data_IF_092821744110
#
_entry.id   IF_092821744110
#
_cell.length_a   1.000
_cell.length_b   1.000
_cell.length_c   1.000
_cell.angle_alpha   90.00
_cell.angle_beta   90.00
_cell.angle_gamma   90.00
#
_symmetry.space_group_name_H-M   'P 1'
#
loop_
_entity.id
_entity.type
_entity.pdbx_description
1 polymer ?
#
# COMPACT_ATOMS: atom_id res chain seq x y z
N UNK A 1 10.90 21.42 35.73
CA UNK A 1 10.53 19.37 35.62
C UNK A 1 12.42 19.36 35.38
N UNK A 2 12.57 18.41 35.41
CA UNK A 2 14.47 17.65 35.84
C UNK A 2 14.52 17.49 34.04
N UNK A 3 15.92 18.02 32.87
CA UNK A 3 15.89 18.23 31.48
C UNK A 3 15.45 16.75 31.34
N UNK A 4 16.40 15.99 31.92
CA UNK A 4 16.20 14.31 31.87
C UNK A 4 14.93 14.14 31.98
N UNK A 5 13.84 13.93 32.47
CA UNK A 5 12.31 13.56 32.25
C UNK A 5 11.88 14.44 31.43
N UNK A 6 12.07 15.51 31.15
CA UNK A 6 11.42 15.73 29.38
C UNK A 6 11.97 15.22 28.03
N UNK A 7 13.02 14.63 28.30
CA UNK A 7 13.78 14.25 27.06
C UNK A 7 13.39 12.93 26.80
N UNK A 8 13.54 12.11 28.04
CA UNK A 8 12.66 10.63 28.18
C UNK A 8 11.35 10.34 27.93
N UNK A 9 10.11 11.37 28.13
CA UNK A 9 9.06 11.44 27.24
C UNK A 9 9.13 11.81 26.39
N UNK A 10 9.99 12.89 25.52
CA UNK A 10 9.85 13.03 23.84
C UNK A 10 10.26 11.89 23.34
N UNK A 11 11.39 11.08 23.85
CA UNK A 11 11.90 9.85 23.18
C UNK A 11 10.58 9.12 23.04
N UNK A 12 10.12 8.67 24.41
CA UNK A 12 8.70 8.00 24.10
C UNK A 12 7.39 8.12 23.17
N UNK A 13 7.62 9.51 23.08
CA UNK A 13 6.22 9.70 22.35
C UNK A 13 6.56 9.91 20.41
N UNK A 14 7.92 10.17 20.00
CA UNK A 14 9.13 9.74 18.95
C UNK A 14 8.22 8.38 18.38
N UNK A 15 8.65 7.43 19.66
CA UNK A 15 8.20 5.88 19.04
C UNK A 15 7.19 5.55 19.09
N UNK A 16 5.93 6.28 20.28
CA UNK A 16 4.55 5.86 20.04
C UNK A 16 4.24 6.17 18.81
N UNK A 17 4.27 7.58 18.38
CA UNK A 17 3.86 7.83 16.39
C UNK A 17 4.55 7.33 15.34
N UNK A 18 5.80 6.97 15.81
CA UNK A 18 6.59 6.01 14.83
C UNK A 18 5.92 5.02 14.73
N UNK A 19 5.25 4.29 15.74
CA UNK A 19 4.39 2.77 15.97
C UNK A 19 2.68 3.15 15.52
N UNK A 20 2.21 4.61 15.30
CA UNK A 20 0.79 5.04 15.20
C UNK A 20 0.66 5.32 13.62
N UNK A 21 2.07 5.95 12.84
CA UNK A 21 2.38 6.43 11.87
C UNK A 21 2.27 5.05 10.64
N UNK A 22 3.22 4.16 10.93
CA UNK A 22 3.58 3.09 10.47
C UNK A 22 2.14 1.91 10.35
N UNK A 23 0.97 1.84 10.93
CA UNK A 23 -0.17 1.02 10.99
C UNK A 23 -1.20 2.21 10.89
N UNK A 24 -1.19 3.26 10.57
CA UNK A 24 -2.25 4.26 9.98
C UNK A 24 -2.05 4.44 8.55
N UNK A 25 -3.00 4.30 7.88
CA UNK A 25 -3.18 4.33 6.32
C UNK A 25 -4.45 4.74 5.26
N UNK A 26 -4.71 6.35 5.51
CA UNK A 26 -5.52 6.74 4.30
C UNK A 26 -5.39 6.57 3.27
N UNK A 27 -6.39 7.29 2.59
CA UNK A 27 -6.92 7.32 0.79
C UNK A 27 -5.67 7.94 0.72
N UNK A 28 -5.39 9.71 1.57
CA UNK A 28 -4.76 10.56 0.80
C UNK A 28 -3.08 9.85 0.83
N UNK A 29 -2.62 8.82 1.72
CA UNK A 29 -1.55 8.79 1.91
C UNK A 29 -1.02 7.45 0.46
N UNK A 30 -1.80 6.47 0.21
CA UNK A 30 -1.90 5.76 -0.77
C UNK A 30 -2.27 5.89 -2.15
N UNK A 31 -2.86 7.16 -2.03
CA UNK A 31 -3.35 7.92 -3.62
C UNK A 31 -2.19 7.91 -4.92
N UNK A 32 -2.02 7.75 -5.59
CA UNK A 32 -0.81 7.88 -6.26
C UNK A 32 -0.69 6.78 -7.83
N UNK A 33 0.37 6.78 -8.05
CA UNK A 33 0.77 5.69 -8.94
C UNK A 33 1.76 4.67 -8.52
N UNK A 34 1.64 3.32 -9.09
CA UNK A 34 2.49 2.31 -8.94
C UNK A 34 2.96 1.42 -9.61
N UNK A 35 4.10 1.04 -9.59
CA UNK A 35 4.63 -0.01 -10.54
C UNK A 35 4.85 -1.08 -10.22
N UNK A 36 4.86 -1.99 -11.17
CA UNK A 36 5.31 -3.73 -10.43
C UNK A 36 6.44 -3.94 -11.21
N UNK A 37 8.06 -4.26 -10.25
CA UNK A 37 9.09 -4.30 -10.93
C UNK A 37 9.64 -5.62 -10.59
N UNK A 38 8.48 -6.57 -10.61
CA UNK A 38 9.67 -7.85 -10.07
C UNK A 38 8.98 -9.39 -11.56
N UNK A 39 10.06 -9.71 -11.86
CA UNK A 39 9.63 -10.84 -12.84
C UNK A 39 9.14 -11.82 -11.98
N UNK A 40 7.96 -12.66 -12.52
CA UNK A 40 7.92 -13.87 -12.09
C UNK A 40 6.59 -14.50 -12.59
N UNK A 41 6.83 -15.88 -12.86
CA UNK A 41 5.78 -16.40 -13.13
C UNK A 41 4.48 -17.22 -12.21
N UNK A 42 3.77 -15.31 -12.20
CA UNK A 42 2.49 -16.02 -11.28
C UNK A 42 1.71 -16.00 -12.72
N UNK A 43 0.88 -17.35 -11.88
CA UNK A 43 -0.28 -17.78 -12.80
C UNK A 43 -1.70 -16.75 -13.01
N UNK A 44 -1.74 -15.91 -11.79
CA UNK A 44 -2.65 -14.93 -12.08
C UNK A 44 -2.40 -13.65 -10.99
N UNK A 45 -1.75 -12.48 -12.00
CA UNK A 45 -1.28 -11.13 -11.10
C UNK A 45 -0.61 -10.64 -12.26
N UNK A 46 0.42 -9.27 -11.83
CA UNK A 46 0.69 -7.76 -12.63
C UNK A 46 2.32 -8.29 -13.21
N UNK A 47 2.71 -8.37 -14.09
CA UNK A 47 3.56 -8.11 -15.34
C UNK A 47 4.42 -7.10 -14.61
N UNK A 48 6.19 -7.32 -14.83
CA UNK A 48 6.95 -6.38 -15.01
C UNK A 48 6.63 -5.29 -15.49
N UNK A 49 6.58 -4.25 -15.13
CA UNK A 49 5.77 -3.04 -16.20
C UNK A 49 4.86 -2.45 -15.60
N UNK A 50 4.02 -3.24 -15.20
CA UNK A 50 2.36 -2.76 -15.20
C UNK A 50 2.36 -1.65 -13.82
N UNK A 51 1.46 -0.71 -14.25
CA UNK A 51 1.12 0.38 -13.72
C UNK A 51 -0.23 0.07 -12.55
N UNK A 52 -0.58 0.60 -11.74
CA UNK A 52 -1.53 0.74 -10.88
C UNK A 52 -1.39 2.35 -10.51
N UNK A 53 -3.07 2.59 -10.55
CA UNK A 53 -3.54 3.98 -10.46
C UNK A 53 -4.54 4.18 -9.07
N UNK A 54 -3.82 4.31 -7.89
CA UNK A 54 -5.18 4.57 -7.07
C UNK A 54 -5.45 6.40 -6.59
N UNK A 55 -7.10 6.40 -6.84
CA UNK A 55 -7.27 7.72 -7.04
C UNK A 55 -8.04 8.17 -5.81
N UNK A 56 -7.77 9.10 -5.04
CA UNK A 56 -8.49 9.75 -3.83
C UNK A 56 -9.82 9.19 -3.38
N UNK A 57 -10.65 9.50 -4.71
CA UNK A 57 -12.04 9.39 -4.31
C UNK A 57 -12.46 7.36 -4.38
N UNK A 58 -11.78 7.02 -4.46
CA UNK A 58 -12.30 5.19 -3.90
C UNK A 58 -12.06 4.55 -5.53
N UNK A 59 -11.60 5.31 -6.37
CA UNK A 59 -11.86 4.45 -7.84
C UNK A 59 -9.88 4.21 -7.93
N UNK A 60 -9.68 2.98 -8.75
CA UNK A 60 -8.39 2.63 -9.42
C UNK A 60 -8.23 2.85 -11.02
N UNK A 61 -6.98 2.45 -11.23
CA UNK A 61 -6.82 1.92 -12.73
C UNK A 61 -5.38 1.08 -12.62
N UNK A 62 -5.66 -0.06 -13.45
CA UNK A 62 -4.74 -1.00 -13.84
C UNK A 62 -4.09 -1.46 -15.34
N UNK A 63 -3.28 -1.55 -15.13
CA UNK A 63 -2.55 -2.62 -16.70
C UNK A 63 -3.24 -3.81 -16.43
N UNK A 64 -3.41 -4.97 -15.36
CA UNK A 64 -3.26 -5.98 -15.11
C UNK A 64 -4.93 -6.19 -14.92
N UNK A 65 -5.81 -5.66 -14.24
CA UNK A 65 -6.86 -5.35 -13.73
C UNK A 65 -8.21 -4.69 -14.36
N UNK A 66 -7.64 -3.77 -15.27
CA UNK A 66 -8.06 -2.70 -15.72
C UNK A 66 -8.88 -1.72 -14.80
N UNK A 67 -10.09 -1.55 -14.70
CA UNK A 67 -10.69 -0.23 -13.72
C UNK A 67 -11.74 -0.89 -12.84
N UNK A 68 -11.88 -0.30 -11.66
CA UNK A 68 -12.79 -0.59 -10.65
C UNK A 68 -12.45 -0.04 -9.46
N UNK A 69 -13.47 -0.47 -8.35
CA UNK A 69 -13.31 0.84 -7.13
C UNK A 69 -11.77 -0.15 -6.20
N UNK A 70 -11.63 0.49 -5.43
CA UNK A 70 -10.98 0.52 -3.99
C UNK A 70 -11.49 0.32 -2.97
N UNK A 71 -11.52 -0.48 -1.88
CA UNK A 71 -11.65 -0.56 -0.59
C UNK A 71 -10.73 -0.29 0.58
N UNK A 72 -10.21 0.72 1.31
CA UNK A 72 -8.83 0.49 2.21
C UNK A 72 -9.50 0.58 3.63
N UNK A 73 -9.33 -0.82 4.51
CA UNK A 73 -9.14 -1.03 5.38
C UNK A 73 -8.69 -1.20 6.83
N UNK A 74 -7.62 -0.47 7.64
CA UNK A 74 -6.40 -0.60 7.91
C UNK A 74 -5.51 -0.33 7.02
N UNK A 75 -4.78 -1.40 7.22
CA UNK A 75 -3.20 -1.64 6.08
C UNK A 75 -4.12 -3.03 4.66
N UNK A 76 -5.47 -3.12 4.99
CA UNK A 76 -5.58 -4.35 3.85
C UNK A 76 -6.66 -3.10 3.00
N UNK A 77 -5.92 -3.13 1.41
CA UNK A 77 -6.48 -2.87 0.47
C UNK A 77 -7.60 -3.89 -0.49
N UNK A 78 -8.48 -3.44 -1.19
CA UNK A 78 -9.40 -4.44 -1.87
C UNK A 78 -9.89 -3.62 -3.40
N UNK A 79 -9.24 -3.99 -4.20
CA UNK A 79 -9.69 -3.85 -5.31
C UNK A 79 -11.00 -4.73 -6.24
N UNK A 80 -11.73 -4.03 -6.32
CA UNK A 80 -13.14 -4.69 -6.68
C UNK A 80 -13.11 -4.44 -8.24
N UNK A 81 -13.07 -5.08 -9.06
CA UNK A 81 -13.36 -4.39 -10.56
C UNK A 81 -14.05 -5.97 -11.36
N UNK A 82 -13.99 -5.60 -12.78
CA UNK A 82 -15.34 -6.40 -13.76
C UNK A 82 -14.26 -6.70 -15.03
N UNK A 83 -14.64 -7.64 -15.39
CA UNK A 83 -13.41 -8.55 -16.74
C UNK A 83 -14.82 -9.10 -17.46
N UNK A 84 -13.96 -9.63 -18.63
CA UNK A 84 -14.82 -10.79 -19.40
C UNK A 84 -14.93 -12.05 -18.86
N UNK A 85 -14.78 -12.70 -17.73
CA UNK A 85 -15.58 -13.77 -17.07
C UNK A 85 -16.42 -12.99 -15.87
N UNK A 86 -16.36 -12.31 -15.61
CA UNK A 86 -17.34 -11.37 -14.37
C UNK A 86 -16.78 -10.45 -13.54
N UNK A 87 -17.27 -10.48 -12.10
CA UNK A 87 -16.72 -9.42 -11.09
C UNK A 87 -15.87 -10.27 -10.52
N UNK A 88 -14.41 -9.80 -10.34
CA UNK A 88 -13.20 -9.93 -9.60
C UNK A 88 -12.85 -8.93 -8.40
N UNK A 89 -12.29 -9.91 -7.68
CA UNK A 89 -11.65 -9.02 -6.07
C UNK A 89 -10.20 -9.85 -6.47
N UNK A 90 -9.02 -8.11 -6.19
CA UNK A 90 -8.30 -9.02 -5.64
C UNK A 90 -7.77 -7.74 -4.21
N UNK A 91 -6.66 -8.25 -3.80
CA UNK A 91 -5.83 -8.17 -1.97
C UNK A 91 -4.73 -7.79 -2.47
N UNK A 92 -4.52 -6.96 -1.98
CA UNK A 92 -3.15 -6.29 -1.04
C UNK A 92 -3.52 -6.15 0.31
N UNK A 93 -2.23 -6.29 1.06
CA UNK A 93 -1.93 -5.44 2.36
C UNK A 93 -0.50 -4.47 1.67
N UNK A 94 -0.92 -3.33 2.32
CA UNK A 94 -0.08 -2.48 2.79
C UNK A 94 1.07 -2.44 3.44
N UNK A 95 2.35 -2.06 3.16
CA UNK A 95 3.51 -1.86 4.01
C UNK A 95 4.51 -0.70 3.79
N UNK A 96 4.92 -0.48 4.88
CA UNK A 96 6.63 1.32 4.99
C UNK A 96 7.09 0.27 5.07
N UNK A 97 8.83 0.86 4.20
CA UNK A 97 10.46 0.40 4.55
C UNK A 97 10.65 1.49 5.68
N UNK A 98 11.34 0.90 6.80
CA UNK A 98 11.73 1.48 7.90
C UNK A 98 10.32 2.41 9.13
N UNK A 99 8.85 1.87 9.03
CA UNK A 99 8.08 3.07 9.57
C UNK A 99 7.35 4.75 9.45
N UNK A 100 8.52 5.19 8.30
CA UNK A 100 8.42 6.29 7.45
C UNK A 100 8.76 6.19 5.72
N UNK A 101 8.90 5.40 5.57
CA UNK A 101 9.03 5.18 3.65
C UNK A 101 7.73 5.42 3.16
N UNK A 102 7.69 5.62 1.98
CA UNK A 102 6.38 5.18 1.22
C UNK A 102 6.28 3.94 1.13
N UNK A 103 4.59 4.09 1.14
CA UNK A 103 3.42 2.79 1.25
C UNK A 103 4.41 1.66 0.04
N UNK A 104 4.15 0.66 0.04
CA UNK A 104 4.31 -0.09 -0.93
C UNK A 104 3.01 -1.39 -0.85
N UNK A 105 2.51 -1.76 -1.93
CA UNK A 105 1.30 -2.51 -2.10
C UNK A 105 1.47 -4.09 -2.12
N UNK A 106 1.64 -4.81 -1.09
CA UNK A 106 2.61 -5.97 -1.00
C UNK A 106 1.41 -7.50 -1.86
N UNK A 107 1.83 -7.96 -3.21
CA UNK A 107 1.31 -8.47 -3.86
C UNK A 107 1.57 -9.54 -3.79
N UNK A 108 2.56 -10.54 -3.28
CA UNK A 108 3.00 -11.37 -2.42
C UNK A 108 4.37 -11.59 -1.18
N UNK A 109 3.74 -11.84 0.07
CA UNK A 109 4.24 -11.56 0.95
C UNK A 109 5.33 -12.83 1.02
N UNK A 110 5.31 -13.75 0.60
CA UNK A 110 6.33 -15.22 1.14
C UNK A 110 7.71 -14.37 -0.35
N UNK A 111 7.37 -14.05 -1.41
CA UNK A 111 8.14 -13.13 -2.36
C UNK A 111 7.95 -12.27 -2.33
N UNK A 112 7.89 -11.05 -1.47
CA UNK A 112 8.23 -10.07 -1.11
C UNK A 112 8.18 -9.29 -2.18
N UNK A 113 6.86 -9.63 -3.38
CA UNK A 113 6.97 -8.82 -4.49
C UNK A 113 5.59 -7.93 -3.80
N UNK A 114 5.52 -6.48 -4.39
CA UNK A 114 5.38 -5.58 -3.98
C UNK A 114 5.22 -4.32 -5.08
N UNK A 115 3.81 -3.52 -5.58
CA UNK A 115 4.02 -2.11 -6.27
C UNK A 115 5.11 -1.16 -4.70
N UNK A 116 5.45 -0.69 -6.05
CA UNK A 116 6.30 0.61 -5.55
C UNK A 116 5.78 2.10 -5.99
N UNK A 117 5.66 2.63 -4.97
CA UNK A 117 4.84 4.68 -5.37
C UNK A 117 5.72 5.02 -5.99
N UNK A 118 5.29 5.54 -7.13
CA UNK A 118 6.31 6.29 -8.16
C UNK A 118 5.62 8.26 -7.87
N UNK A 119 4.42 7.90 -7.76
CA UNK A 119 3.97 9.54 -7.66
C UNK A 119 3.01 9.18 -6.71
#
# INVERSE_FOLDING_TARGET
MKKRKVIIISFIAIIAISIAYDNLYVKGMIAGKYIYNFSGDQLEGPDKGDHLVLKMNGLFESDTWGKGIYKLTGSRIELNYADEFGDGIYVFTISRRFFWGKPRLVVNKDLGYYFEKTN
#
